data_IF_280290787305
#
_entry.id   IF_280290787305
#
_cell.length_a   1.000
_cell.length_b   1.000
_cell.length_c   1.000
_cell.angle_alpha   90.00
_cell.angle_beta   90.00
_cell.angle_gamma   90.00
#
_symmetry.space_group_name_H-M   'P 1'
#
loop_
_entity.id
_entity.type
_entity.pdbx_description
1 polymer ?
#
# COMPACT_ATOMS: atom_id res chain seq x y z
N UNK A 1 -28.26 -1.15 -0.77
CA UNK A 1 -26.73 -1.33 -1.26
C UNK A 1 -26.34 -1.63 0.18
N UNK A 2 -25.16 -2.35 -0.07
CA UNK A 2 -23.94 -2.93 0.76
C UNK A 2 -22.42 -2.51 1.09
N UNK A 3 -21.66 -2.45 2.02
CA UNK A 3 -20.74 -1.89 2.16
C UNK A 3 -20.16 -3.00 2.65
N UNK A 4 -19.01 -3.67 1.68
CA UNK A 4 -17.80 -4.40 2.28
C UNK A 4 -16.19 -3.77 2.07
N UNK A 5 -15.73 -4.51 2.74
CA UNK A 5 -14.35 -4.08 2.57
C UNK A 5 -13.37 -5.05 2.23
N UNK A 6 -12.64 -5.23 1.40
CA UNK A 6 -11.52 -5.98 0.65
C UNK A 6 -10.07 -5.31 1.57
N UNK A 7 -8.97 -6.46 2.14
CA UNK A 7 -8.10 -5.77 2.16
C UNK A 7 -6.57 -6.53 1.36
N UNK A 8 -5.87 -5.67 1.27
CA UNK A 8 -4.58 -6.13 0.58
C UNK A 8 -3.28 -5.76 1.17
N UNK A 9 -2.65 -6.66 1.55
CA UNK A 9 -1.01 -6.23 2.20
C UNK A 9 0.24 -5.32 0.47
N UNK A 10 0.10 -4.47 0.83
CA UNK A 10 1.08 -3.75 0.21
C UNK A 10 2.52 -3.36 0.60
N UNK A 11 3.30 -3.55 -0.34
CA UNK A 11 4.83 -3.02 -0.02
C UNK A 11 4.92 -1.66 -0.46
N UNK A 12 5.72 -0.46 0.78
CA UNK A 12 5.54 0.66 0.24
C UNK A 12 7.32 1.44 0.47
N UNK A 13 7.56 2.02 0.09
CA UNK A 13 9.13 2.52 0.22
C UNK A 13 8.62 4.70 -0.14
N UNK A 14 9.30 5.02 0.29
CA UNK A 14 8.93 6.82 0.13
C UNK A 14 9.58 6.65 -1.06
N UNK A 15 9.31 7.63 -1.71
CA UNK A 15 9.20 8.21 -3.33
C UNK A 15 9.00 9.32 -3.45
N UNK A 16 10.09 10.16 -3.66
CA UNK A 16 9.59 11.78 -4.07
C UNK A 16 9.37 11.52 -5.89
N UNK A 17 8.37 12.16 -6.25
CA UNK A 17 7.59 12.25 -7.96
C UNK A 17 7.36 14.13 -7.75
N UNK A 18 7.60 14.49 -9.18
CA UNK A 18 7.71 15.51 -9.03
C UNK A 18 7.98 17.05 -8.26
N UNK A 19 8.63 16.64 -7.67
CA UNK A 19 9.22 17.64 -6.42
C UNK A 19 8.01 17.15 -5.51
N UNK A 20 7.08 16.03 -4.68
CA UNK A 20 6.19 15.83 -4.05
C UNK A 20 6.49 14.03 -3.44
N UNK A 21 6.71 14.41 -2.14
CA UNK A 21 6.85 13.39 -1.03
C UNK A 21 5.54 12.12 -1.01
N UNK A 22 5.96 11.12 -1.41
CA UNK A 22 5.00 10.15 -1.35
C UNK A 22 5.63 8.65 -1.23
N UNK A 23 5.25 7.75 -1.54
CA UNK A 23 5.65 6.40 -1.68
C UNK A 23 5.06 5.66 -2.79
N UNK A 24 6.32 5.10 -3.87
CA UNK A 24 6.15 3.90 -4.78
C UNK A 24 5.60 2.45 -3.85
N UNK A 25 4.37 2.24 -4.43
CA UNK A 25 3.48 0.81 -3.56
C UNK A 25 3.50 0.03 -4.17
N UNK A 26 3.99 -1.52 -4.33
CA UNK A 26 3.53 -2.60 -5.08
C UNK A 26 2.52 -3.43 -4.56
N UNK A 27 1.82 -3.68 -5.23
CA UNK A 27 0.29 -4.56 -4.98
C UNK A 27 0.93 -6.34 -5.20
N UNK A 28 0.57 -7.35 -4.55
CA UNK A 28 0.53 -8.29 -4.54
C UNK A 28 0.61 -8.86 -5.88
N UNK A 29 -0.25 -8.14 -6.91
CA UNK A 29 -0.42 -8.54 -8.62
C UNK A 29 0.94 -8.35 -9.35
N UNK A 30 1.76 -7.18 -9.21
CA UNK A 30 2.97 -6.51 -9.55
C UNK A 30 2.56 -5.04 -9.95
N UNK A 31 1.36 -4.74 -9.97
CA UNK A 31 1.31 -3.37 -10.10
C UNK A 31 1.43 -2.58 -9.45
N UNK A 32 2.68 -1.77 -9.64
CA UNK A 32 2.90 -0.81 -9.15
C UNK A 32 1.93 0.82 -9.36
N UNK A 33 2.25 1.54 -8.89
CA UNK A 33 1.39 2.84 -7.90
C UNK A 33 2.82 3.85 -7.86
N UNK A 34 2.43 5.09 -7.34
CA UNK A 34 2.63 6.10 -6.47
C UNK A 34 1.88 6.94 -6.07
N UNK A 35 1.49 6.94 -4.78
CA UNK A 35 0.51 7.87 -3.83
C UNK A 35 1.36 9.04 -3.31
N UNK A 36 0.18 10.28 -2.77
CA UNK A 36 0.93 11.31 -2.09
C UNK A 36 1.45 10.60 -0.77
N UNK A 37 2.41 11.42 -0.38
CA UNK A 37 2.38 11.14 1.49
C UNK A 37 1.34 11.09 2.56
N UNK A 38 0.29 12.09 2.60
CA UNK A 38 -0.62 12.19 2.80
C UNK A 38 -1.57 11.33 2.53
N UNK A 39 -1.74 10.99 1.76
CA UNK A 39 -2.66 9.87 1.35
C UNK A 39 -2.59 8.67 1.73
N UNK A 40 -1.27 8.15 1.21
CA UNK A 40 -0.87 7.06 1.77
C UNK A 40 -0.99 6.83 3.05
N UNK A 41 -0.37 7.87 3.77
CA UNK A 41 -0.53 7.31 5.50
C UNK A 41 -1.73 7.46 5.90
N UNK A 42 -2.85 8.47 5.65
CA UNK A 42 -4.30 8.49 5.84
C UNK A 42 -5.21 6.85 5.25
N UNK A 43 -4.79 5.96 4.33
CA UNK A 43 -5.42 5.30 3.48
C UNK A 43 -4.29 3.89 4.60
N UNK A 44 -3.43 3.73 4.72
CA UNK A 44 -2.45 2.33 4.95
C UNK A 44 -1.80 2.55 6.75
N UNK A 45 -1.52 1.41 6.71
CA UNK A 45 -0.76 1.67 8.28
C UNK A 45 0.20 0.29 8.04
N UNK A 46 1.79 0.69 9.04
CA UNK A 46 2.59 -0.07 8.77
C UNK A 46 1.72 -1.65 9.81
N UNK A 47 2.72 -2.67 9.13
CA UNK A 47 2.02 -3.71 9.46
C UNK A 47 3.07 -4.59 10.21
N UNK A 48 3.02 -5.08 11.26
CA UNK A 48 4.32 -5.57 12.45
C UNK A 48 4.40 -6.85 12.63
N UNK A 49 3.02 -7.54 11.70
CA UNK A 49 3.59 -8.44 11.59
C UNK A 49 3.69 -9.41 10.31
N UNK A 50 4.09 -10.82 10.44
CA UNK A 50 4.60 -11.48 9.06
C UNK A 50 3.16 -10.79 7.83
N UNK A 51 3.33 -10.88 6.23
CA UNK A 51 1.96 -11.23 5.61
C UNK A 51 1.52 -12.66 5.48
N UNK A 52 0.68 -12.62 5.88
CA UNK A 52 -0.28 -13.82 6.05
C UNK A 52 -1.46 -13.52 5.28
N UNK A 53 -1.29 -12.81 4.71
CA UNK A 53 -2.51 -12.48 3.62
C UNK A 53 -2.20 -13.25 2.05
N UNK A 54 -0.96 -13.36 1.75
CA UNK A 54 0.01 -13.70 0.64
C UNK A 54 0.69 -14.77 0.89
N UNK A 55 0.39 -15.48 2.10
CA UNK A 55 1.32 -16.71 2.51
C UNK A 55 1.29 -17.89 1.36
N UNK A 56 1.71 -18.07 0.82
CA UNK A 56 1.93 -19.46 -0.29
C UNK A 56 1.77 -20.61 0.83
N UNK A 57 0.60 -21.91 0.41
CA UNK A 57 0.77 -22.77 1.14
C UNK A 57 2.10 -23.83 0.73
#
# INVERSE_FOLDING_TARGET
MKNYIGVKIVKAEPQEKDGRPGYKVVYPDGYVSWSPKDVFEKAYRILDCEDFINKKE
#
